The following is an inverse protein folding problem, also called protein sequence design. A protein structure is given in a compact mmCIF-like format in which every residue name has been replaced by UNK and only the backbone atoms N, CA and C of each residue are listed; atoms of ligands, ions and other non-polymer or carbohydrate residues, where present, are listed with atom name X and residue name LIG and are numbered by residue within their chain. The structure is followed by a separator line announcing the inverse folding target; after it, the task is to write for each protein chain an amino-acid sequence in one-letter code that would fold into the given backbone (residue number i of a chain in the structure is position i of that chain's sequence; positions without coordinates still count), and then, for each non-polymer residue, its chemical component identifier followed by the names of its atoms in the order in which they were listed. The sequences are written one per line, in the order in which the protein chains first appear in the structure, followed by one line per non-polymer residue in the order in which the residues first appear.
data_IF_710815209645
#
_entry.id   IF_710815209645
#
_cell.length_a   1.000
_cell.length_b   1.000
_cell.length_c   1.000
_cell.angle_alpha   90.00
_cell.angle_beta   90.00
_cell.angle_gamma   90.00
#
_symmetry.space_group_name_H-M   'P 1'
#
loop_
_entity.id
_entity.type
_entity.pdbx_description
1 polymer ?
#
# COMPACT_ATOMS: atom_id res chain seq x y z
N UNK A 1 -15.22 -73.40 -10.06
CA UNK A 1 -15.56 -71.87 -9.34
C UNK A 1 -14.56 -71.08 -9.60
N UNK A 2 -14.13 -70.61 -10.97
CA UNK A 2 -12.71 -69.98 -11.51
C UNK A 2 -12.57 -68.46 -11.20
N UNK A 3 -12.19 -68.33 -10.17
CA UNK A 3 -11.76 -66.81 -9.45
C UNK A 3 -10.45 -66.25 -10.64
N UNK A 4 -10.56 -65.45 -11.60
CA UNK A 4 -9.66 -65.45 -12.71
C UNK A 4 -8.91 -63.76 -11.80
N UNK A 5 -7.52 -63.94 -11.68
CA UNK A 5 -6.74 -63.14 -10.87
C UNK A 5 -6.90 -61.97 -11.98
N UNK A 6 -6.31 -60.78 -11.42
CA UNK A 6 -6.18 -59.65 -11.91
C UNK A 6 -5.20 -59.68 -13.34
N UNK A 7 -5.57 -59.04 -15.04
CA UNK A 7 -3.85 -59.32 -15.55
C UNK A 7 -3.13 -58.08 -15.21
N UNK A 8 -1.91 -58.52 -15.44
CA UNK A 8 -1.54 -56.92 -14.73
C UNK A 8 -1.34 -55.64 -16.05
N UNK A 9 -1.64 -56.32 -16.88
CA UNK A 9 -2.37 -55.01 -17.92
C UNK A 9 -3.25 -53.98 -16.96
N UNK A 10 -4.62 -54.70 -16.27
CA UNK A 10 -5.54 -53.87 -15.87
C UNK A 10 -4.84 -53.01 -15.05
N UNK A 11 -3.88 -53.61 -14.02
CA UNK A 11 -3.41 -52.91 -12.65
C UNK A 11 -2.71 -51.52 -13.32
N UNK A 12 -1.67 -51.48 -14.58
CA UNK A 12 -1.35 -50.46 -14.87
C UNK A 12 -2.14 -49.30 -15.26
N UNK A 13 -3.51 -49.88 -16.08
CA UNK A 13 -4.45 -48.52 -17.01
C UNK A 13 -5.27 -47.78 -15.67
N UNK A 14 -5.19 -48.76 -14.42
CA UNK A 14 -5.73 -48.46 -13.38
C UNK A 14 -5.11 -47.49 -12.31
N UNK A 15 -3.82 -47.71 -12.74
CA UNK A 15 -2.37 -46.64 -12.04
C UNK A 15 -2.21 -45.94 -12.76
N UNK A 16 -2.49 -45.56 -14.26
CA UNK A 16 -2.78 -44.39 -15.03
C UNK A 16 -4.36 -43.33 -14.95
N UNK A 17 -4.92 -44.12 -14.05
CA UNK A 17 -6.40 -43.67 -13.76
C UNK A 17 -6.34 -42.48 -12.59
N UNK A 18 -5.22 -43.08 -11.81
CA UNK A 18 -4.92 -42.28 -10.49
C UNK A 18 -4.17 -40.85 -10.47
N UNK A 19 -3.90 -40.12 -11.67
CA UNK A 19 -3.49 -39.24 -12.02
C UNK A 19 -4.47 -38.28 -11.92
N UNK A 20 -4.39 -37.24 -10.52
CA UNK A 20 -5.76 -36.23 -10.02
C UNK A 20 -5.83 -35.45 -11.29
N UNK A 21 -7.31 -36.03 -11.72
CA UNK A 21 -7.74 -35.22 -12.80
C UNK A 21 -8.29 -33.50 -12.05
N UNK A 22 -7.87 -32.56 -13.08
CA UNK A 22 -8.01 -31.14 -12.99
C UNK A 22 -7.70 -30.36 -11.34
N UNK A 23 -6.90 -29.88 -11.49
CA UNK A 23 -6.14 -28.63 -10.90
C UNK A 23 -7.03 -27.78 -11.77
N UNK A 24 -8.56 -27.37 -10.77
CA UNK A 24 -9.13 -26.69 -10.59
C UNK A 24 -8.40 -25.27 -11.11
N UNK A 25 -7.97 -24.45 -11.98
CA UNK A 25 -7.55 -23.26 -12.41
C UNK A 25 -8.77 -22.00 -11.41
N UNK A 26 -8.80 -22.32 -10.09
CA UNK A 26 -9.45 -21.01 -9.40
C UNK A 26 -9.19 -19.70 -9.70
N UNK A 27 -9.88 -19.18 -11.44
CA UNK A 27 -9.48 -18.13 -12.04
C UNK A 27 -10.69 -17.01 -10.59
N UNK A 28 -10.65 -17.81 -9.70
CA UNK A 28 -11.42 -17.10 -8.41
C UNK A 28 -10.56 -15.86 -7.66
N UNK A 29 -9.83 -15.29 -8.48
CA UNK A 29 -9.34 -13.73 -8.12
C UNK A 29 -10.58 -12.66 -7.75
N UNK A 30 -11.22 -12.70 -6.60
CA UNK A 30 -12.51 -11.43 -6.98
C UNK A 30 -11.91 -10.20 -6.74
N UNK A 31 -12.19 -9.53 -7.71
CA UNK A 31 -11.87 -7.61 -7.76
C UNK A 31 -13.07 -7.34 -7.10
N UNK A 32 -12.40 -6.36 -6.08
CA UNK A 32 -13.24 -5.14 -5.32
C UNK A 32 -14.03 -4.86 -6.10
N UNK A 33 -15.43 -4.11 -6.34
CA UNK A 33 -15.92 -3.36 -7.66
C UNK A 33 -15.54 -1.86 -6.78
N UNK A 34 -15.27 -1.47 -5.84
CA UNK A 34 -14.70 -0.56 -5.59
C UNK A 34 -13.59 0.66 -5.47
N UNK A 35 -12.46 -0.47 -5.24
CA UNK A 35 -10.89 -0.30 -5.64
C UNK A 35 -10.80 -0.69 -6.60
N UNK A 36 -11.53 -1.78 -7.18
CA UNK A 36 -10.89 -2.63 -8.59
C UNK A 36 -9.28 -3.52 -7.97
N UNK A 37 -9.21 -3.44 -7.05
CA UNK A 37 -8.01 -4.47 -6.40
C UNK A 37 -9.12 -6.03 -6.28
N UNK A 38 -7.85 -6.62 -6.86
CA UNK A 38 -8.16 -8.36 -7.08
C UNK A 38 -7.67 -9.00 -5.11
N UNK A 39 -7.69 -9.90 -5.05
CA UNK A 39 -7.87 -10.80 -3.89
C UNK A 39 -6.31 -10.78 -3.91
N UNK A 40 -5.75 -11.36 -4.95
CA UNK A 40 -4.13 -11.63 -5.17
C UNK A 40 -3.30 -10.04 -5.22
N UNK A 41 -3.88 -8.74 -5.33
CA UNK A 41 -3.12 -7.24 -5.34
C UNK A 41 -2.96 -7.12 -3.65
N UNK A 42 -4.00 -7.52 -3.12
CA UNK A 42 -4.22 -7.32 -1.45
C UNK A 42 -3.35 -7.77 -0.58
N UNK A 43 -3.34 -9.28 -1.25
CA UNK A 43 -2.29 -10.23 -0.71
C UNK A 43 -0.83 -10.11 -0.77
N UNK A 44 -0.18 -9.46 -2.20
CA UNK A 44 0.53 -9.04 -1.93
C UNK A 44 1.02 -7.65 -0.95
N UNK A 45 0.27 -6.95 -1.29
CA UNK A 45 0.08 -5.49 -0.18
C UNK A 45 0.75 -6.21 1.26
N UNK A 46 -0.07 -6.98 1.51
CA UNK A 46 -0.25 -7.21 3.23
C UNK A 46 0.53 -7.94 3.32
N UNK A 47 1.24 -8.90 2.88
CA UNK A 47 2.71 -9.90 2.78
C UNK A 47 3.76 -9.09 2.82
N UNK A 48 3.65 -8.08 1.63
CA UNK A 48 5.18 -6.99 1.78
C UNK A 48 5.44 -6.48 2.87
N UNK A 49 4.21 -5.41 3.15
CA UNK A 49 3.47 -4.34 4.20
C UNK A 49 3.81 -5.62 5.63
N UNK A 50 3.59 -6.83 5.98
CA UNK A 50 4.26 -7.46 7.09
C UNK A 50 5.60 -7.58 7.31
N UNK A 51 6.90 -7.54 6.02
CA UNK A 51 7.97 -7.50 6.33
C UNK A 51 8.14 -6.02 7.24
N UNK A 52 7.62 -4.90 6.52
CA UNK A 52 8.07 -3.72 6.99
C UNK A 52 7.71 -3.19 8.37
N UNK A 53 6.63 -3.85 8.67
CA UNK A 53 6.15 -3.74 10.00
C UNK A 53 6.67 -4.12 11.28
N UNK A 54 7.64 -4.68 11.16
CA UNK A 54 8.49 -5.69 11.83
C UNK A 54 9.18 -4.62 12.50
N UNK A 55 9.46 -3.27 12.44
CA UNK A 55 9.68 -2.39 12.72
C UNK A 55 9.70 -0.94 12.04
N UNK A 56 8.67 -0.58 12.34
CA UNK A 56 7.63 0.78 12.31
C UNK A 56 8.27 1.74 12.46
N UNK A 57 9.31 2.05 13.37
CA UNK A 57 10.09 2.96 14.27
C UNK A 57 11.36 3.13 13.33
N UNK A 58 12.13 1.99 12.62
CA UNK A 58 12.90 2.58 11.34
C UNK A 58 12.44 2.84 10.02
N UNK A 59 11.32 1.96 9.47
CA UNK A 59 10.74 2.15 8.36
C UNK A 59 10.15 3.45 8.30
N UNK A 60 9.43 4.33 9.47
CA UNK A 60 9.02 5.59 9.12
C UNK A 60 10.52 7.04 9.12
N UNK A 61 11.52 6.39 10.13
CA UNK A 61 12.62 7.25 9.93
C UNK A 61 13.26 6.82 8.18
N UNK A 62 12.91 5.85 7.95
CA UNK A 62 13.69 5.54 6.64
C UNK A 62 13.61 6.49 5.54
N UNK A 63 11.68 6.15 5.66
CA UNK A 63 10.68 6.54 4.41
C UNK A 63 10.93 8.48 4.04
N UNK A 64 10.88 8.89 5.90
CA UNK A 64 11.01 10.61 6.07
C UNK A 64 12.21 11.24 5.72
N UNK A 65 13.03 10.29 5.92
CA UNK A 65 14.50 10.83 4.84
C UNK A 65 14.65 11.17 3.64
N UNK A 66 13.89 9.15 3.03
CA UNK A 66 13.77 9.63 1.72
C UNK A 66 12.61 10.90 0.97
N UNK A 67 11.87 10.74 2.01
CA UNK A 67 10.86 12.08 1.43
C UNK A 67 11.02 13.08 1.69
N UNK A 68 11.81 14.25 2.93
CA UNK A 68 12.63 15.52 2.95
C UNK A 68 13.49 15.45 2.15
N UNK A 69 13.80 14.51 1.64
CA UNK A 69 15.24 14.54 0.53
C UNK A 69 14.80 14.90 -0.92
N UNK A 70 13.42 14.41 -1.20
CA UNK A 70 12.85 14.78 -2.87
C UNK A 70 12.07 15.81 -2.53
N UNK A 71 11.60 16.03 -1.02
CA UNK A 71 10.53 17.41 -0.82
C UNK A 71 11.02 17.74 0.02
N UNK A 72 12.31 18.53 0.28
CA UNK A 72 12.57 19.50 1.35
C UNK A 72 11.83 20.46 1.75
N UNK A 73 10.99 21.15 1.49
CA UNK A 73 9.98 22.11 2.05
C UNK A 73 8.72 21.62 2.56
N UNK A 74 8.59 20.47 2.17
CA UNK A 74 7.48 19.75 3.06
C UNK A 74 7.51 19.55 4.57
N UNK A 75 9.08 19.71 4.92
CA UNK A 75 9.86 19.70 6.12
C UNK A 75 9.14 20.88 6.91
N UNK A 76 9.10 22.12 6.60
CA UNK A 76 8.69 23.65 6.81
C UNK A 76 7.31 23.50 7.11
N UNK A 77 6.13 22.78 6.82
CA UNK A 77 5.16 22.37 6.56
C UNK A 77 4.77 22.22 8.10
N UNK A 78 5.79 21.15 8.86
CA UNK A 78 6.14 20.84 10.20
C UNK A 78 6.52 21.77 11.27
N UNK A 79 5.69 22.78 11.95
CA UNK A 79 6.30 23.52 13.21
C UNK A 79 7.18 23.42 13.84
N UNK A 80 7.00 22.10 14.15
CA UNK A 80 8.08 21.52 15.80
C UNK A 80 8.80 20.92 15.43
N UNK A 81 9.75 20.52 14.36
CA UNK A 81 10.65 20.45 13.94
C UNK A 81 11.36 20.84 12.21
N UNK A 82 10.70 21.95 11.93
CA UNK A 82 10.95 22.59 11.15
C UNK A 82 12.08 23.12 10.30
N UNK A 83 12.72 23.81 11.46
CA UNK A 83 14.12 23.92 11.28
C UNK A 83 15.15 23.06 12.01
N UNK A 84 14.62 22.00 12.27
CA UNK A 84 15.67 21.03 12.66
C UNK A 84 16.36 20.28 11.73
N UNK A 85 17.94 20.18 11.99
CA UNK A 85 18.88 19.63 10.86
C UNK A 85 18.40 18.44 10.24
N UNK A 86 18.55 17.84 9.27
CA UNK A 86 18.00 16.38 8.87
C UNK A 86 18.82 15.06 10.01
N UNK A 87 19.90 15.66 9.84
CA UNK A 87 21.19 14.64 11.08
C UNK A 87 20.43 14.46 12.38
N UNK A 88 19.64 15.75 12.96
CA UNK A 88 19.11 15.52 13.85
C UNK A 88 17.76 15.29 14.26
N UNK A 89 16.77 15.18 13.26
CA UNK A 89 15.76 15.02 13.21
C UNK A 89 15.21 13.71 13.74
N UNK A 90 16.17 12.28 13.63
CA UNK A 90 16.05 11.10 14.45
C UNK A 90 15.82 11.67 15.95
N UNK A 91 16.36 12.36 16.60
CA UNK A 91 16.43 12.47 17.98
C UNK A 91 15.14 13.60 18.43
N UNK A 92 14.60 14.09 17.53
CA UNK A 92 13.64 15.01 17.65
C UNK A 92 12.37 14.28 17.77
N UNK A 93 11.74 14.27 19.12
CA UNK A 93 10.44 13.74 19.72
C UNK A 93 9.10 13.85 18.84
N UNK A 94 9.00 14.99 18.48
CA UNK A 94 7.67 15.44 17.56
C UNK A 94 7.46 14.70 16.27
N UNK A 95 9.07 14.33 15.97
CA UNK A 95 9.21 14.15 14.17
C UNK A 95 8.84 12.48 14.51
N UNK A 96 9.77 11.81 15.82
CA UNK A 96 9.28 10.60 16.10
C UNK A 96 7.84 10.07 15.95
N UNK A 97 6.92 11.18 16.75
CA UNK A 97 5.82 10.87 16.81
C UNK A 97 5.06 10.82 15.81
N UNK A 98 5.24 12.02 14.56
CA UNK A 98 4.34 12.10 13.54
C UNK A 98 5.20 10.85 12.36
N UNK A 99 6.58 10.75 12.11
CA UNK A 99 7.12 9.17 11.54
C UNK A 99 6.20 7.94 11.80
N UNK A 100 5.74 7.37 13.30
CA UNK A 100 5.36 6.70 13.72
C UNK A 100 3.79 6.74 13.45
N UNK A 101 3.00 7.87 13.22
CA UNK A 101 1.77 7.79 13.10
C UNK A 101 1.48 7.87 11.56
N UNK A 102 2.59 8.10 10.66
CA UNK A 102 2.12 8.24 9.03
C UNK A 102 2.07 6.65 8.85
N UNK A 103 3.11 5.76 9.30
CA UNK A 103 3.43 4.21 9.39
C UNK A 103 2.46 3.30 9.67
N UNK A 104 1.71 3.94 10.95
CA UNK A 104 0.87 3.27 11.58
C UNK A 104 -0.87 3.87 10.80
N UNK A 105 -0.20 4.72 10.45
CA UNK A 105 -1.82 4.81 9.12
C UNK A 105 -1.62 4.21 7.48
N UNK A 106 -0.66 3.88 7.48
CA UNK A 106 -0.04 3.32 6.21
C UNK A 106 -0.50 1.81 6.70
N UNK A 107 0.11 1.40 7.84
CA UNK A 107 -0.85 -0.10 8.29
C UNK A 107 -2.22 -0.22 8.30
N UNK A 108 -3.11 1.15 9.05
CA UNK A 108 -4.52 1.13 9.07
C UNK A 108 -5.07 1.09 7.46
N UNK A 109 -4.20 1.34 6.82
CA UNK A 109 -5.11 1.21 5.16
C UNK A 109 -4.44 -0.57 4.80
N UNK A 110 -4.06 -0.74 4.90
CA UNK A 110 -2.92 -2.24 4.49
C UNK A 110 -4.22 -3.41 5.10
N UNK A 111 -4.07 -3.12 6.56
CA UNK A 111 -5.47 -3.76 7.71
C UNK A 111 -6.48 -4.34 6.97
N UNK A 112 -6.99 -2.73 6.18
CA UNK A 112 -8.41 -2.47 5.95
C UNK A 112 -8.74 -2.63 4.65
N UNK A 113 -7.67 -3.62 3.55
CA UNK A 113 -7.62 -3.46 2.44
C UNK A 113 -9.20 -4.85 2.14
N UNK A 114 -9.47 -5.80 3.11
CA UNK A 114 -10.48 -6.35 2.77
C UNK A 114 -11.70 -5.94 3.73
N UNK A 115 -11.79 -4.78 4.37
CA UNK A 115 -13.11 -4.37 4.30
C UNK A 115 -13.26 -2.60 3.77
N UNK A 116 -13.78 -2.24 2.63
CA UNK A 116 -13.57 -1.50 1.81
C UNK A 116 -14.51 0.06 2.51
N UNK A 117 -15.86 -0.36 2.76
CA UNK A 117 -16.39 0.68 3.50
C UNK A 117 -15.84 1.38 4.85
N UNK A 118 -15.29 0.38 5.78
CA UNK A 118 -14.08 1.14 7.19
C UNK A 118 -12.94 2.00 6.03
N UNK A 119 -12.25 1.61 5.56
CA UNK A 119 -11.38 1.80 4.62
C UNK A 119 -11.63 3.61 4.26
N UNK A 120 -12.65 3.36 3.26
CA UNK A 120 -13.19 4.93 2.78
C UNK A 120 -13.12 6.26 3.76
N UNK A 121 -14.19 5.73 4.87
CA UNK A 121 -14.46 5.93 6.08
C UNK A 121 -13.15 7.14 7.10
N UNK A 122 -12.17 6.05 6.87
CA UNK A 122 -10.66 6.56 7.26
C UNK A 122 -10.17 7.22 6.58
N UNK A 123 -10.02 6.95 5.34
CA UNK A 123 -9.28 7.82 4.28
C UNK A 123 -10.14 9.37 4.20
N UNK A 124 -11.42 8.93 4.01
CA UNK A 124 -12.10 10.54 4.10
C UNK A 124 -11.71 11.57 5.17
N UNK A 125 -11.82 11.02 6.28
CA UNK A 125 -11.22 11.68 7.81
C UNK A 125 -9.51 12.00 7.53
N UNK A 126 -8.66 11.23 7.06
CA UNK A 126 -7.17 11.55 6.57
C UNK A 126 -6.97 12.84 5.82
N UNK A 127 -8.08 12.58 4.64
CA UNK A 127 -8.15 14.01 4.19
C UNK A 127 -8.61 15.40 4.63
N UNK A 128 -9.73 15.24 5.23
CA UNK A 128 -10.04 16.25 6.05
C UNK A 128 -9.36 16.14 7.15
N UNK A 129 -8.80 15.95 7.75
CA UNK A 129 -7.30 16.25 8.93
C UNK A 129 -6.51 17.06 8.20
N UNK A 130 -6.22 16.43 6.93
CA UNK A 130 -4.50 17.33 6.40
C UNK A 130 -4.89 18.38 6.00
N UNK A 131 -6.19 18.66 5.25
CA UNK A 131 -6.64 19.63 4.67
C UNK A 131 -6.89 20.78 5.72
N UNK A 132 -6.81 20.59 7.00
CA UNK A 132 -6.85 22.09 7.98
C UNK A 132 -5.31 22.36 8.15
N UNK A 133 -4.11 21.75 7.29
CA UNK A 133 -3.09 21.95 7.41
C UNK A 133 -2.77 22.38 5.97
N UNK A 134 -3.67 22.73 5.32
CA UNK A 134 -3.16 23.21 3.67
C UNK A 134 -2.69 22.29 2.85
N UNK A 135 -2.74 20.94 2.98
CA UNK A 135 -2.28 20.11 2.13
C UNK A 135 -3.06 19.28 0.94
N UNK A 136 -2.58 19.94 -0.37
CA UNK A 136 -2.99 19.27 -1.03
C UNK A 136 -3.18 17.88 -1.70
N UNK A 137 -4.11 17.43 -2.72
CA UNK A 137 -3.94 16.17 -3.01
C UNK A 137 -2.41 15.56 -3.73
N UNK A 138 -1.78 17.01 -4.54
CA UNK A 138 -0.47 16.87 -5.06
C UNK A 138 0.15 16.10 -4.02
N UNK A 139 0.79 16.76 -2.39
CA UNK A 139 1.50 16.40 -1.12
C UNK A 139 1.22 14.73 -1.72
N UNK A 140 -0.13 14.40 -1.43
CA UNK A 140 -0.60 12.91 -1.57
C UNK A 140 0.35 12.40 -2.56
N UNK A 141 0.04 12.49 -3.98
CA UNK A 141 0.81 11.85 -5.21
C UNK A 141 2.21 11.66 -4.75
N UNK A 142 2.85 12.79 -4.32
CA UNK A 142 4.25 12.78 -3.96
C UNK A 142 4.68 11.98 -3.01
N UNK A 143 4.09 11.71 -1.82
CA UNK A 143 4.14 11.24 -0.57
C UNK A 143 4.20 9.63 -0.95
N UNK A 144 3.48 9.56 -1.81
CA UNK A 144 2.94 7.35 -2.59
C UNK A 144 4.08 7.19 -3.83
N UNK A 145 4.47 8.07 -4.29
CA UNK A 145 5.42 8.04 -5.48
C UNK A 145 7.20 7.93 -4.57
N UNK A 146 7.28 8.54 -3.19
CA UNK A 146 8.34 8.42 -2.64
C UNK A 146 8.32 6.76 -1.14
N UNK A 147 6.81 6.70 -1.53
CA UNK A 147 6.50 5.47 -0.22
C UNK A 147 6.79 4.15 -1.40
N UNK A 148 6.23 3.83 -2.50
CA UNK A 148 6.92 2.87 -3.26
C UNK A 148 8.61 2.62 -3.46
N UNK A 149 9.17 3.96 -3.56
CA UNK A 149 10.67 3.82 -4.00
C UNK A 149 11.31 3.73 -2.66
N UNK A 150 10.83 3.96 -1.87
CA UNK A 150 10.98 3.24 -0.28
C UNK A 150 11.00 2.38 0.18
N UNK A 151 10.04 1.29 -0.53
CA UNK A 151 9.71 0.30 0.08
C UNK A 151 10.33 -1.23 -1.01
N UNK A 152 10.31 -0.31 -2.55
CA UNK A 152 11.60 -1.22 -2.86
C UNK A 152 12.86 -1.28 -2.74
N UNK A 153 13.60 -0.34 -1.89
CA UNK A 153 14.82 -0.02 -1.26
C UNK A 153 14.57 -0.51 0.03
N UNK A 154 13.73 -0.94 0.56
CA UNK A 154 13.35 -1.69 2.04
C UNK A 154 13.61 -3.29 2.10
N UNK A 155 12.57 -3.54 0.66
CA UNK A 155 12.47 -4.91 0.69
C UNK A 155 13.25 -5.96 -0.29
N UNK A 156 13.82 -4.85 -0.99
CA UNK A 156 14.75 -5.41 -2.31
C UNK A 156 14.06 -6.32 -3.61
N UNK A 157 14.20 -6.29 -4.84
CA UNK A 157 13.34 -6.90 -5.87
C UNK A 157 13.16 -8.30 -5.14
N UNK A 158 13.31 -9.02 -4.29
CA UNK A 158 12.74 -10.45 -4.04
C UNK A 158 11.56 -10.50 -2.88
N UNK A 159 11.32 -9.67 -2.43
CA UNK A 159 9.96 -9.04 -1.31
C UNK A 159 9.33 -7.76 -1.90
N UNK A 160 9.71 -7.44 -2.96
CA UNK A 160 8.73 -6.36 -3.83
C UNK A 160 9.10 -6.58 -5.58
N UNK A 161 9.24 -7.68 -6.14
CA UNK A 161 8.86 -7.54 -7.71
C UNK A 161 7.98 -6.79 -8.06
N UNK A 162 8.18 -6.75 -9.34
CA UNK A 162 7.50 -5.98 -9.90
C UNK A 162 5.95 -6.19 -9.61
N UNK A 163 4.70 -7.05 -9.82
CA UNK A 163 3.69 -7.51 -9.46
C UNK A 163 3.02 -6.73 -8.27
N UNK A 164 4.10 -6.76 -6.98
CA UNK A 164 3.93 -6.17 -6.10
C UNK A 164 4.05 -4.84 -5.84
N UNK A 165 5.11 -4.24 -6.70
CA UNK A 165 5.00 -2.91 -6.82
C UNK A 165 3.81 -2.22 -7.92
N UNK A 166 3.45 -3.01 -8.49
CA UNK A 166 2.20 -2.23 -9.32
C UNK A 166 0.42 -3.20 -8.43
N UNK A 167 0.77 -3.36 -7.56
CA UNK A 167 -0.11 -3.17 -6.46
C UNK A 167 -0.16 -2.80 -5.41
N UNK A 168 0.73 -1.84 -5.27
CA UNK A 168 0.81 -1.06 -4.37
C UNK A 168 0.33 0.37 -4.81
N UNK A 169 1.49 0.49 -6.32
CA UNK A 169 1.02 1.93 -6.96
C UNK A 169 -0.53 1.67 -7.39
N UNK A 170 -1.44 0.79 -7.46
CA UNK A 170 -3.01 0.73 -7.60
C UNK A 170 -3.34 1.03 -6.59
N UNK A 171 -3.64 0.12 -5.39
CA UNK A 171 -3.57 0.84 -4.22
C UNK A 171 -3.44 2.04 -3.48
N UNK A 172 -2.63 2.63 -3.74
CA UNK A 172 -2.39 4.52 -3.33
C UNK A 172 -2.62 5.44 -4.32
N UNK A 173 -3.25 4.87 -5.36
CA UNK A 173 -3.66 5.56 -6.68
C UNK A 173 -5.35 5.73 -5.83
N UNK A 174 -6.16 4.70 -5.76
CA UNK A 174 -7.30 4.67 -4.73
C UNK A 174 -6.83 5.03 -3.49
N UNK A 175 -6.34 5.26 -2.74
CA UNK A 175 -5.90 5.94 -1.75
C UNK A 175 -5.89 7.40 -2.07
N UNK A 176 -5.09 8.22 -2.81
CA UNK A 176 -5.11 9.15 -2.85
C UNK A 176 -6.13 10.17 -4.04
N UNK A 177 -7.27 8.72 -4.31
CA UNK A 177 -8.35 9.59 -4.94
C UNK A 177 -9.45 9.68 -3.91
N UNK A 178 -9.57 8.56 -2.67
CA UNK A 178 -10.74 8.74 -1.29
C UNK A 178 -10.04 10.38 -0.86
N UNK A 179 -8.64 10.19 -0.34
CA UNK A 179 -8.26 11.46 0.07
C UNK A 179 -8.60 12.55 -0.43
N UNK A 180 -8.47 12.46 -1.76
CA UNK A 180 -9.02 14.08 -1.87
C UNK A 180 -10.63 14.13 -2.40
N UNK A 181 -11.42 13.31 -1.85
CA UNK A 181 -12.80 13.67 -2.07
C UNK A 181 -13.10 14.05 -0.40
N UNK A 182 -12.26 13.77 1.01
CA UNK A 182 -12.34 14.65 1.74
C UNK A 182 -11.15 15.87 2.00
N UNK A 183 -10.39 16.26 1.16
CA UNK A 183 -10.03 17.84 0.93
C UNK A 183 -10.42 18.70 1.19
N UNK A 184 -10.29 20.08 1.57
CA UNK A 184 -11.13 21.24 0.96
C UNK A 184 -11.27 21.07 -0.52
N UNK A 185 -12.18 21.72 -1.29
CA UNK A 185 -12.18 21.84 -2.68
C UNK A 185 -11.86 23.52 -2.90
N UNK A 186 -10.78 23.54 -3.87
CA UNK A 186 -10.65 24.66 -4.83
C UNK A 186 -11.36 25.56 -4.21
N UNK A 187 -11.55 26.49 -3.78
CA UNK A 187 -12.94 27.85 -3.91
C UNK A 187 -12.26 27.79 -5.59
N UNK A 188 -13.73 28.49 -6.16
CA UNK A 188 -13.24 29.22 -7.52
C UNK A 188 -12.90 30.61 -7.88
N UNK A 189 -12.68 30.66 -6.77
CA UNK A 189 -11.78 32.21 -6.81
C UNK A 189 -10.45 32.23 -6.95
N UNK A 190 -9.90 30.22 -5.88
CA UNK A 190 -8.31 30.29 -6.56
C UNK A 190 -8.00 29.85 -7.65
N UNK A 191 -8.43 29.70 -8.57
CA UNK A 191 -8.26 29.90 -9.98
C UNK A 191 -8.27 31.00 -11.52
N UNK A 192 -8.63 31.86 -10.71
CA UNK A 192 -8.50 33.30 -11.44
C UNK A 192 -7.41 33.57 -11.49
N UNK A 193 -6.23 33.36 -11.03
CA UNK A 193 -5.18 33.65 -11.22
C UNK A 193 -3.36 33.41 -12.19
N UNK A 194 -4.10 32.51 -12.71
CA UNK A 194 -3.04 31.78 -13.45
C UNK A 194 -3.75 31.41 -15.35
N UNK A 195 -4.53 32.79 -15.79
CA UNK A 195 -5.07 32.72 -16.91
C UNK A 195 -4.93 34.46 -17.68
N UNK A 196 -3.65 34.28 -18.55
CA UNK A 196 -3.38 35.78 -18.66
C UNK A 196 -4.08 36.84 -18.57
#
# INVERSE_FOLDING_TARGET
MSHTSPNGSQLLEDLQREQPETIASSDDNPIDPVTGLSQRERDYIQQSWHHVRQDLKAAGLGFFQAFFKAHPDYQLKFKKFADVPADQLADNKSFLVHAMSVMNAVTMVVDSLDDIPKLVNELKNLGKNHGRHNIKTENFRNLTVVLVAFLESALGSQLFPEDVKQSWIKALDVVVGVVATGLPQPSPDDDAGSAM
#
